data_IF_419053106842
#
_entry.id   IF_419053106842
#
_cell.length_a   1.000
_cell.length_b   1.000
_cell.length_c   1.000
_cell.angle_alpha   90.00
_cell.angle_beta   90.00
_cell.angle_gamma   90.00
#
_symmetry.space_group_name_H-M   'P 1'
#
loop_
_entity.id
_entity.type
_entity.pdbx_description
1 polymer ?
#
# COMPACT_ATOMS: atom_id res chain seq x y z
N UNK A 1 -8.74 19.02 17.19
CA UNK A 1 -9.27 18.33 16.31
C UNK A 1 -8.50 17.19 15.47
N UNK A 2 -8.16 16.30 15.90
CA UNK A 2 -7.56 15.55 15.37
C UNK A 2 -8.00 14.80 13.97
N UNK A 3 -7.69 14.85 12.80
CA UNK A 3 -8.08 14.32 11.66
C UNK A 3 -7.00 13.14 11.15
N UNK A 4 -8.41 12.07 11.76
CA UNK A 4 -7.97 10.70 11.71
C UNK A 4 -8.46 10.03 10.23
N UNK A 5 -9.26 10.94 9.27
CA UNK A 5 -9.33 10.57 8.06
C UNK A 5 -8.36 11.44 7.14
N UNK A 6 -7.38 11.90 7.90
CA UNK A 6 -6.42 12.73 6.98
C UNK A 6 -5.45 12.29 7.27
N UNK A 7 -5.12 11.41 8.33
CA UNK A 7 -4.09 10.21 8.93
C UNK A 7 -3.85 8.87 7.52
N UNK A 8 -5.28 8.67 7.55
CA UNK A 8 -5.84 7.30 6.73
C UNK A 8 -5.47 7.44 5.34
N UNK A 9 -5.58 9.03 4.53
CA UNK A 9 -5.30 9.21 3.56
C UNK A 9 -4.05 8.92 3.22
N UNK A 10 -3.41 9.74 4.48
CA UNK A 10 -1.58 9.20 3.96
C UNK A 10 -0.93 8.17 4.14
N UNK A 11 -1.34 7.12 5.25
CA UNK A 11 -1.22 6.02 5.30
C UNK A 11 -1.48 5.33 3.90
N UNK A 12 -2.49 5.68 2.91
CA UNK A 12 -2.95 4.68 2.03
C UNK A 12 -1.43 5.56 0.78
N UNK A 13 -1.24 6.63 0.40
CA UNK A 13 -0.83 7.84 -0.13
C UNK A 13 0.99 7.30 -0.02
N UNK A 14 1.41 7.00 1.09
CA UNK A 14 2.60 6.56 1.20
C UNK A 14 2.59 5.04 1.48
N UNK A 15 2.28 4.25 1.49
CA UNK A 15 2.14 2.57 0.92
C UNK A 15 2.06 2.94 -0.79
N UNK A 16 1.21 3.79 -1.66
CA UNK A 16 1.06 3.38 -2.65
C UNK A 16 2.48 3.89 -3.08
N UNK A 17 3.07 4.61 -2.93
CA UNK A 17 4.29 5.72 -3.80
C UNK A 17 5.54 4.84 -3.12
N UNK A 18 5.59 3.84 -1.83
CA UNK A 18 6.56 3.16 -1.19
C UNK A 18 6.57 1.20 -2.20
N UNK A 19 4.99 1.13 -2.48
CA UNK A 19 4.98 0.14 -3.53
C UNK A 19 5.57 0.34 -4.86
N UNK A 20 5.23 1.49 -5.15
CA UNK A 20 5.73 1.71 -6.30
C UNK A 20 7.14 1.87 -6.58
N UNK A 21 7.98 2.66 -5.53
CA UNK A 21 9.31 2.55 -5.46
C UNK A 21 9.86 1.23 -5.25
N UNK A 22 9.44 0.39 -4.11
CA UNK A 22 10.05 -1.05 -4.17
C UNK A 22 9.86 -1.59 -5.47
N UNK A 23 8.85 -1.65 -6.03
CA UNK A 23 8.53 -2.29 -7.38
C UNK A 23 9.62 -1.79 -8.26
N UNK A 24 9.75 -0.67 -8.71
CA UNK A 24 10.40 0.05 -9.78
C UNK A 24 11.94 -0.34 -9.18
N UNK A 25 12.16 -0.57 -8.15
CA UNK A 25 13.88 -0.57 -7.47
C UNK A 25 14.46 -1.80 -7.89
N UNK A 26 13.52 -2.55 -7.23
CA UNK A 26 14.00 -4.46 -7.14
C UNK A 26 13.15 -4.97 -7.98
N UNK A 27 11.74 -4.70 -8.78
CA UNK A 27 10.94 -5.78 -9.39
C UNK A 27 10.74 -7.01 -9.12
N UNK A 28 10.30 -6.99 -7.26
CA UNK A 28 10.20 -8.13 -6.90
C UNK A 28 8.88 -9.25 -7.72
N UNK A 29 8.77 -10.12 -7.06
CA UNK A 29 7.61 -10.69 -7.48
C UNK A 29 6.52 -10.35 -6.73
N UNK A 30 4.88 -9.25 -6.87
CA UNK A 30 4.30 -8.68 -6.44
C UNK A 30 3.72 -9.52 -4.40
N UNK A 31 3.66 -10.91 -4.83
CA UNK A 31 3.51 -11.53 -3.32
C UNK A 31 4.71 -10.85 -2.44
N UNK A 32 5.62 -11.17 -3.12
CA UNK A 32 7.18 -11.16 -2.03
C UNK A 32 7.51 -9.45 -1.80
N UNK A 33 6.56 -8.44 -2.47
CA UNK A 33 6.68 -7.08 -2.56
C UNK A 33 5.45 -6.75 -1.41
N UNK A 34 4.15 -7.61 -1.63
CA UNK A 34 3.29 -7.69 -0.54
C UNK A 34 3.56 -7.95 0.55
N UNK A 35 4.28 -8.95 0.78
CA UNK A 35 4.58 -9.35 2.05
C UNK A 35 5.35 -8.66 3.12
N UNK A 36 6.39 -8.09 1.92
CA UNK A 36 7.34 -7.08 2.73
C UNK A 36 6.95 -5.39 3.33
N UNK A 37 6.06 -4.77 2.65
CA UNK A 37 4.91 -3.82 3.17
C UNK A 37 4.16 -4.36 4.26
N UNK A 38 3.53 -5.67 4.06
CA UNK A 38 2.71 -5.97 5.57
C UNK A 38 3.84 -6.40 6.39
N UNK A 39 5.08 -6.74 6.75
CA UNK A 39 5.50 -7.06 7.58
C UNK A 39 6.12 -5.58 7.89
N UNK A 40 6.48 -4.46 7.17
CA UNK A 40 6.90 -2.89 7.33
C UNK A 40 5.82 -2.29 8.22
N UNK A 41 4.79 -2.33 7.72
CA UNK A 41 3.03 -1.98 8.19
C UNK A 41 2.91 -1.97 9.39
N UNK A 42 3.11 -3.61 9.66
CA UNK A 42 3.37 -3.93 11.35
C UNK A 42 4.41 -3.75 11.87
N UNK A 43 5.31 -3.40 11.24
CA UNK A 43 6.78 -2.59 12.52
C UNK A 43 6.45 -1.38 12.56
N UNK A 44 5.62 -0.27 11.57
CA UNK A 44 5.15 0.87 11.68
C UNK A 44 4.24 0.73 12.88
N UNK A 45 3.14 0.35 12.86
CA UNK A 45 2.30 0.17 13.87
C UNK A 45 2.68 -0.31 15.17
N UNK A 46 3.89 -1.23 15.28
CA UNK A 46 4.05 -1.40 16.76
C UNK A 46 5.14 -0.31 17.19
N UNK A 47 5.82 0.43 16.02
CA UNK A 47 6.44 1.36 16.67
C UNK A 47 5.59 2.96 17.01
N UNK A 48 4.89 3.30 16.18
CA UNK A 48 3.43 4.08 16.35
C UNK A 48 3.00 3.94 18.09
N UNK A 49 2.38 2.47 18.48
CA UNK A 49 2.62 2.20 20.13
C UNK A 49 3.44 2.92 20.92
N UNK A 50 4.64 3.11 20.66
CA UNK A 50 5.71 3.40 22.09
C UNK A 50 5.43 5.37 21.41
N UNK A 51 4.84 5.57 20.52
CA UNK A 51 5.23 7.21 20.17
C UNK A 51 3.98 7.75 21.17
N UNK A 52 4.35 8.61 22.05
CA UNK A 52 3.51 9.89 23.15
C UNK A 52 2.61 10.19 22.19
N UNK A 53 1.12 10.20 22.20
CA UNK A 53 0.47 11.00 21.77
C UNK A 53 -0.11 10.34 20.26
N UNK A 54 0.46 9.37 19.86
CA UNK A 54 0.30 8.16 18.50
C UNK A 54 -0.62 6.73 19.18
N UNK A 55 -2.05 6.86 19.16
CA UNK A 55 -2.46 5.80 19.11
C UNK A 55 -1.80 4.74 17.85
N UNK A 56 -1.72 3.63 18.47
CA UNK A 56 -1.60 2.54 17.33
C UNK A 56 -3.26 2.34 16.91
N UNK A 57 -3.24 2.25 16.17
CA UNK A 57 -4.77 1.70 15.05
C UNK A 57 -4.83 1.11 14.29
N UNK A 58 -5.25 -0.52 13.87
CA UNK A 58 -4.87 -1.74 13.30
C UNK A 58 -5.79 -1.08 11.46
N UNK A 59 -6.68 0.21 12.07
CA UNK A 59 -7.01 0.70 10.58
C UNK A 59 -6.09 1.15 9.86
N UNK A 60 -5.05 1.59 10.61
CA UNK A 60 -3.85 2.41 9.50
C UNK A 60 -2.82 1.26 9.11
N UNK A 61 -3.06 0.30 9.43
CA UNK A 61 -2.59 -1.12 8.17
C UNK A 61 -2.86 -1.92 7.34
N UNK A 62 -4.43 -1.72 7.41
CA UNK A 62 -5.27 -1.39 6.51
C UNK A 62 -5.48 -0.76 5.48
N UNK A 63 -5.31 0.56 5.65
CA UNK A 63 -4.91 1.68 4.83
C UNK A 63 -3.80 1.44 4.01
N UNK A 64 -2.62 1.44 4.83
CA UNK A 64 -1.52 0.69 4.04
C UNK A 64 -1.58 -0.21 3.13
N UNK A 65 -2.47 -1.37 3.45
CA UNK A 65 -2.23 -2.67 2.58
C UNK A 65 -3.35 -2.17 1.13
N UNK A 66 -4.28 -1.64 1.14
CA UNK A 66 -4.79 -1.22 0.58
C UNK A 66 -4.57 -0.28 -0.81
N UNK A 67 -3.41 0.62 0.08
CA UNK A 67 -2.64 1.29 -0.81
C UNK A 67 -1.47 1.00 -1.69
N UNK A 68 -0.78 -0.22 -1.16
CA UNK A 68 -0.13 -1.45 -1.44
C UNK A 68 -0.67 -1.94 -2.60
N UNK A 69 -2.06 -2.57 -2.53
CA UNK A 69 -2.90 -3.14 -3.57
C UNK A 69 -3.36 -2.48 -4.40
N UNK A 70 -3.69 -1.26 -4.57
CA UNK A 70 -4.37 -0.14 -5.36
C UNK A 70 -3.36 -0.43 -6.42
N UNK A 71 -1.88 0.01 -5.57
CA UNK A 71 -0.88 -0.27 -6.72
C UNK A 71 -0.54 -1.19 -7.62
N UNK A 72 -0.58 -2.49 -7.18
CA UNK A 72 -0.51 -3.82 -7.99
C UNK A 72 -1.54 -4.13 -8.79
N UNK A 73 -2.51 -3.61 -8.16
CA UNK A 73 -3.81 -3.72 -9.03
C UNK A 73 -3.76 -2.92 -10.59
N UNK A 74 -3.73 -1.48 -10.08
CA UNK A 74 -3.13 -0.43 -11.29
C UNK A 74 -2.43 -0.90 -12.30
N UNK A 75 -0.90 -1.95 -12.12
CA UNK A 75 -0.14 -2.20 -12.44
C UNK A 75 -0.19 -3.19 -13.47
N UNK A 76 -1.48 -4.09 -12.71
CA UNK A 76 -1.82 -5.47 -13.41
C UNK A 76 -3.14 -4.98 -14.36
N UNK A 77 -3.34 -3.93 -14.31
CA UNK A 77 -4.93 -3.66 -15.27
C UNK A 77 -3.81 -2.83 -16.41
N UNK A 78 -3.13 -1.86 -16.44
CA UNK A 78 -2.18 -1.30 -17.38
C UNK A 78 -1.19 -2.07 -18.13
N UNK A 79 -0.90 -3.32 -17.73
CA UNK A 79 -0.45 -4.62 -18.37
C UNK A 79 -1.76 -5.34 -19.15
N UNK A 80 -2.80 -5.47 -18.34
CA UNK A 80 -3.60 -6.41 -19.03
C UNK A 80 -3.75 -5.75 -20.75
N UNK A 81 -3.71 -6.39 -21.55
CA UNK A 81 -3.44 -5.56 -23.09
C UNK A 81 -5.28 -5.33 -23.08
N UNK A 82 -5.67 -4.41 -23.67
CA UNK A 82 -6.74 -4.49 -24.35
C UNK A 82 -6.95 -5.32 -25.63
N UNK A 83 -7.58 -6.57 -25.46
CA UNK A 83 -7.88 -7.52 -26.14
C UNK A 83 -9.31 -6.96 -26.10
N UNK A 84 -9.16 -5.39 -27.04
CA UNK A 84 -10.92 -5.47 -27.46
C UNK A 84 -10.95 -6.31 -28.94
N UNK A 85 -11.81 -7.31 -28.34
CA UNK A 85 -12.73 -7.60 -29.69
C UNK A 85 -13.11 -7.04 -30.87
N UNK A 86 -11.57 -7.40 -31.72
CA UNK A 86 -12.04 -7.35 -32.83
C UNK A 86 -12.46 -8.77 -33.90
N UNK A 87 -13.72 -9.08 -33.36
CA UNK A 87 -14.42 -10.60 -34.47
C UNK A 87 -15.59 -9.33 -34.64
N UNK A 88 -16.36 -9.14 -35.31
CA UNK A 88 -16.07 -9.63 -36.60
C UNK A 88 -16.68 -9.21 -37.48
#
# INVERSE_FOLDING_TARGET
MRFEHADKIAHFGLFFILAGSLHLAFRPRVWVGLLLLLVYGIVIEVVQHYVPGRGADPWDLVADMVGALTFYALRLAVKIPRRRRLQS
#
